data_IF_427388866978
#
_entry.id   IF_427388866978
#
_cell.length_a   1.000
_cell.length_b   1.000
_cell.length_c   1.000
_cell.angle_alpha   90.00
_cell.angle_beta   90.00
_cell.angle_gamma   90.00
#
_symmetry.space_group_name_H-M   'P 1'
#
loop_
_entity.id
_entity.type
_entity.pdbx_description
1 polymer ?
#
# COMPACT_ATOMS: atom_id res chain seq x y z
N UNK A 1 -9.54 -5.73 -17.84
CA UNK A 1 -9.54 -5.14 -16.89
C UNK A 1 -9.01 -4.45 -15.69
N UNK A 2 -8.09 -4.53 -15.08
CA UNK A 2 -8.14 -3.71 -13.91
C UNK A 2 -7.68 -2.76 -13.34
N UNK A 3 -7.96 -2.43 -12.96
CA UNK A 3 -8.09 -0.89 -12.51
C UNK A 3 -7.05 -0.97 -11.45
N UNK A 4 -6.02 -0.25 -11.34
CA UNK A 4 -5.44 0.09 -10.13
C UNK A 4 -5.81 1.06 -9.44
N UNK A 5 -5.78 1.32 -8.15
CA UNK A 5 -6.27 2.41 -7.45
C UNK A 5 -5.31 2.16 -6.11
N UNK A 6 -5.07 3.37 -5.27
CA UNK A 6 -4.90 3.45 -4.15
C UNK A 6 -5.64 2.86 -3.06
N UNK A 7 -6.31 2.40 -3.42
CA UNK A 7 -7.06 1.75 -2.25
C UNK A 7 -7.16 0.11 -2.65
N UNK A 8 -6.91 0.08 -4.06
CA UNK A 8 -6.73 -1.94 -3.85
C UNK A 8 -5.23 -2.19 -3.46
N UNK A 9 -4.29 -1.28 -3.83
CA UNK A 9 -2.78 -0.99 -3.28
C UNK A 9 -2.61 -1.42 -2.14
N UNK A 10 -3.53 -0.38 -1.31
CA UNK A 10 -3.75 -0.41 0.50
C UNK A 10 -4.31 -1.83 0.75
N UNK A 11 -5.16 -2.08 0.35
CA UNK A 11 -5.52 -3.68 0.34
C UNK A 11 -4.38 -4.48 0.79
N UNK A 12 -3.95 -4.79 -0.44
CA UNK A 12 -2.98 -5.74 -0.59
C UNK A 12 -1.92 -5.55 0.22
N UNK A 13 -1.37 -4.52 0.37
CA UNK A 13 -0.27 -4.45 1.19
C UNK A 13 -0.66 -4.69 2.97
N UNK A 14 -2.21 -4.55 3.04
CA UNK A 14 -2.12 -4.87 4.80
C UNK A 14 -2.50 -6.19 4.23
N UNK A 15 -2.98 -7.01 3.68
CA UNK A 15 -2.66 -8.38 3.49
C UNK A 15 -1.43 -9.11 3.54
N UNK A 16 -0.61 -8.59 2.39
CA UNK A 16 1.22 -8.99 2.46
C UNK A 16 1.41 -8.60 4.16
N UNK A 17 0.98 -8.13 5.00
CA UNK A 17 1.76 -7.78 6.36
C UNK A 17 0.62 -8.86 7.10
N UNK A 18 0.05 -9.10 6.92
CA UNK A 18 -0.65 -10.09 7.59
C UNK A 18 -0.04 -11.38 7.47
N UNK A 19 0.08 -11.92 6.22
CA UNK A 19 1.38 -12.94 5.93
C UNK A 19 2.29 -13.03 6.05
N UNK A 20 2.99 -11.79 6.13
CA UNK A 20 4.38 -11.68 6.44
C UNK A 20 4.70 -12.44 8.04
N UNK A 21 3.48 -11.22 8.66
CA UNK A 21 3.58 -11.77 10.30
C UNK A 21 3.37 -12.91 10.54
N UNK A 22 2.33 -13.91 9.97
CA UNK A 22 2.23 -14.98 10.27
C UNK A 22 3.52 -16.32 9.52
N UNK A 23 4.53 -15.59 8.86
CA UNK A 23 5.50 -16.27 8.36
C UNK A 23 7.00 -15.94 9.23
N UNK A 24 6.21 -14.82 10.21
CA UNK A 24 7.22 -14.42 10.69
C UNK A 24 8.93 -13.76 10.14
N UNK A 25 8.56 -12.97 8.84
CA UNK A 25 8.80 -12.21 8.45
C UNK A 25 9.57 -11.06 8.79
N UNK A 26 10.08 -10.78 9.37
CA UNK A 26 9.86 -9.53 10.23
C UNK A 26 10.71 -8.45 9.31
N UNK A 27 12.03 -8.41 8.86
CA UNK A 27 12.03 -7.82 7.77
C UNK A 27 11.35 -7.09 6.73
N UNK A 28 10.70 -8.15 5.99
CA UNK A 28 9.75 -7.78 5.08
C UNK A 28 8.45 -7.36 6.04
N UNK A 29 8.03 -7.38 6.79
CA UNK A 29 6.78 -7.02 7.18
C UNK A 29 6.93 -5.07 7.43
N UNK A 30 8.29 -5.44 7.36
CA UNK A 30 8.43 -3.64 8.48
C UNK A 30 8.61 -2.58 7.06
N UNK A 31 9.08 -3.60 5.66
CA UNK A 31 9.81 -3.03 4.55
C UNK A 31 8.08 -2.57 3.78
N UNK A 32 7.21 -3.28 4.30
CA UNK A 32 5.53 -3.92 3.94
C UNK A 32 5.22 -2.61 4.49
N UNK A 33 4.66 -2.26 6.05
CA UNK A 33 4.56 -1.26 6.89
C UNK A 33 4.76 -0.03 6.08
N UNK A 34 6.44 0.08 5.60
CA UNK A 34 6.84 1.80 5.63
C UNK A 34 6.27 1.55 4.05
N UNK A 35 5.65 0.64 3.02
CA UNK A 35 5.33 0.82 1.76
C UNK A 35 3.77 1.05 2.45
N UNK A 36 2.79 0.79 3.06
CA UNK A 36 1.60 1.15 3.80
C UNK A 36 2.06 2.53 3.84
N UNK A 37 2.72 3.00 4.95
CA UNK A 37 2.32 4.49 5.00
C UNK A 37 2.64 5.48 3.93
N UNK A 38 3.36 4.77 3.27
CA UNK A 38 3.76 5.63 1.65
C UNK A 38 2.49 5.79 0.89
N UNK A 39 2.39 4.80 0.75
CA UNK A 39 0.16 4.12 -0.04
C UNK A 39 -0.44 5.42 0.93
N UNK A 40 -0.69 5.70 2.46
CA UNK A 40 -1.61 6.33 2.96
C UNK A 40 -1.28 7.84 2.71
N UNK A 41 0.01 8.03 2.61
CA UNK A 41 0.70 9.15 2.38
C UNK A 41 -0.04 9.62 0.74
N UNK A 42 0.34 8.73 -0.01
CA UNK A 42 0.08 9.18 -1.41
C UNK A 42 -1.77 9.41 -1.69
N UNK A 43 -2.13 8.96 -1.09
CA UNK A 43 -3.96 9.04 -1.42
C UNK A 43 -3.94 10.28 -0.74
N UNK A 44 -3.43 10.45 0.70
CA UNK A 44 -3.99 11.92 1.75
C UNK A 44 -3.24 13.38 0.42
N UNK A 45 -2.56 12.62 -0.60
CA UNK A 45 -2.00 13.89 -0.99
C UNK A 45 -2.48 13.75 -2.84
N UNK A 46 -2.97 12.80 -3.06
CA UNK A 46 -3.78 12.48 -4.47
C UNK A 46 -5.07 12.56 -4.35
N UNK A 47 -5.54 11.85 -3.10
CA UNK A 47 -6.80 11.88 -3.07
C UNK A 47 -7.20 10.04 -3.32
N UNK A 48 -8.30 10.08 -4.01
CA UNK A 48 -8.30 8.57 -3.91
C UNK A 48 -7.35 7.37 -5.14
N UNK A 49 -6.38 8.39 -5.68
CA UNK A 49 -5.98 7.98 -6.92
C UNK A 49 -6.18 7.92 -7.78
N UNK A 50 -7.58 8.43 -8.28
CA UNK A 50 -7.45 8.77 -9.60
C UNK A 50 -7.05 9.78 -10.04
N UNK A 51 -6.64 10.24 -9.84
CA UNK A 51 -5.77 11.46 -10.35
C UNK A 51 -4.40 11.89 -10.79
N UNK A 52 -4.06 11.64 -12.01
CA UNK A 52 -2.37 12.02 -11.43
C UNK A 52 -2.27 12.93 -11.55
N UNK A 53 -1.33 13.03 -10.99
CA UNK A 53 -0.85 14.88 -10.40
C UNK A 53 0.12 15.15 -11.52
N UNK A 54 0.05 16.21 -11.32
CA UNK A 54 0.61 16.58 -12.29
C UNK A 54 2.06 16.74 -12.05
N UNK A 55 2.12 16.70 -12.11
CA UNK A 55 3.87 17.10 -11.53
C UNK A 55 4.46 17.25 -12.46
#
# INVERSE_FOLDING_TARGET
>A
MTEASLDAIIARLQSCIVDAKALQLKMLERILSIALLEAHESKAKFGDGSEEPDT
#
